data_IF_491161788010
#
_entry.id   IF_491161788010
#
_cell.length_a   1.000
_cell.length_b   1.000
_cell.length_c   1.000
_cell.angle_alpha   90.00
_cell.angle_beta   90.00
_cell.angle_gamma   90.00
#
_symmetry.space_group_name_H-M   'P 1'
#
loop_
_entity.id
_entity.type
_entity.pdbx_description
1 polymer ?
#
# COMPACT_ATOMS: atom_id res chain seq x y z
N UNK A 1 10.56 -1.81 -6.80
CA UNK A 1 12.08 -1.46 -7.14
C UNK A 1 11.87 0.29 -6.80
N UNK A 2 11.17 1.15 -7.70
CA UNK A 2 11.49 2.74 -7.72
C UNK A 2 11.15 3.18 -6.04
N UNK A 3 9.77 2.42 -5.47
CA UNK A 3 9.47 2.48 -4.77
C UNK A 3 10.34 1.96 -3.03
N UNK A 4 11.00 1.04 -3.36
CA UNK A 4 11.76 0.47 -2.58
C UNK A 4 13.35 1.12 -2.24
N UNK A 5 13.54 1.74 -3.24
CA UNK A 5 14.82 2.47 -2.94
C UNK A 5 14.36 3.92 -3.64
N UNK A 6 13.65 4.87 -2.98
CA UNK A 6 12.99 6.18 -3.09
C UNK A 6 14.17 7.16 -3.17
N UNK A 7 15.37 6.85 -2.30
CA UNK A 7 16.59 7.62 -2.32
C UNK A 7 17.40 7.41 -4.28
N UNK A 8 17.33 6.58 -4.95
CA UNK A 8 17.50 6.37 -6.40
C UNK A 8 16.64 6.82 -7.33
N UNK A 9 17.38 7.73 -8.11
CA UNK A 9 16.75 8.34 -9.41
C UNK A 9 16.73 7.77 -10.47
N UNK A 10 15.10 6.82 -11.01
CA UNK A 10 14.87 5.73 -11.75
C UNK A 10 14.39 6.43 -13.11
N UNK A 11 14.93 6.38 -13.91
CA UNK A 11 14.50 7.08 -15.56
C UNK A 11 14.26 5.16 -16.40
N UNK A 12 12.83 5.32 -16.70
CA UNK A 12 11.98 4.53 -17.67
C UNK A 12 12.31 5.44 -19.22
N UNK A 13 12.88 4.92 -20.20
CA UNK A 13 12.32 5.47 -21.38
C UNK A 13 12.23 4.36 -22.22
N UNK A 14 11.16 4.18 -23.38
CA UNK A 14 10.43 3.84 -24.19
C UNK A 14 10.66 4.55 -25.59
N UNK A 15 10.52 3.92 -26.91
CA UNK A 15 10.49 4.54 -28.12
C UNK A 15 11.35 6.33 -28.13
N UNK A 16 11.92 6.72 -27.23
CA UNK A 16 12.68 7.68 -27.20
C UNK A 16 11.41 8.47 -25.96
N UNK A 17 10.39 7.97 -25.63
CA UNK A 17 9.91 8.76 -24.69
C UNK A 17 10.05 8.70 -22.88
N UNK A 18 10.34 9.05 -22.79
CA UNK A 18 10.22 9.25 -21.13
C UNK A 18 8.61 8.56 -20.52
N UNK A 19 8.73 7.78 -20.02
CA UNK A 19 7.74 6.89 -19.80
C UNK A 19 7.34 7.32 -17.77
N UNK A 20 8.72 6.95 -17.07
CA UNK A 20 8.71 7.41 -15.49
C UNK A 20 9.89 8.23 -15.74
N UNK A 21 9.77 9.16 -14.96
CA UNK A 21 11.30 9.55 -14.01
C UNK A 21 11.15 9.73 -12.73
N UNK A 22 11.54 8.82 -11.66
CA UNK A 22 12.01 9.72 -10.27
C UNK A 22 12.86 10.79 -9.84
N UNK A 23 12.68 11.20 -9.08
CA UNK A 23 13.58 12.12 -8.55
C UNK A 23 14.50 11.77 -8.05
N UNK A 24 14.58 10.30 -7.07
CA UNK A 24 15.59 10.07 -5.94
C UNK A 24 15.23 10.74 -4.85
N UNK A 25 14.11 11.74 -3.99
CA UNK A 25 14.03 12.61 -2.98
C UNK A 25 14.34 11.70 -2.05
N UNK A 26 14.44 10.27 -1.67
CA UNK A 26 14.17 9.73 -0.26
C UNK A 26 13.02 9.42 0.19
N UNK A 27 11.91 10.14 -0.25
CA UNK A 27 10.53 10.32 -0.05
C UNK A 27 9.28 9.19 -1.03
N UNK A 28 8.98 7.85 -0.36
CA UNK A 28 8.49 7.39 -0.71
C UNK A 28 7.09 7.47 -1.46
N UNK A 29 6.41 8.58 -0.77
CA UNK A 29 5.02 9.02 -0.89
C UNK A 29 5.25 10.15 -2.14
N UNK A 30 6.89 10.70 -2.71
CA UNK A 30 6.72 11.60 -4.15
C UNK A 30 6.80 10.76 -5.13
N UNK A 31 8.06 9.69 -4.91
CA UNK A 31 7.61 8.50 -5.71
C UNK A 31 6.49 8.07 -6.26
N UNK A 32 5.69 7.77 -5.35
CA UNK A 32 4.35 7.69 -5.78
C UNK A 32 3.46 8.45 -6.54
N UNK A 33 3.71 9.49 -6.28
CA UNK A 33 2.73 10.50 -7.37
C UNK A 33 3.83 11.01 -8.42
N UNK A 34 4.65 10.60 -8.94
CA UNK A 34 5.39 10.41 -9.87
C UNK A 34 4.74 8.93 -10.54
N UNK A 35 4.68 7.84 -10.31
CA UNK A 35 4.17 6.69 -10.92
C UNK A 35 2.64 6.56 -10.94
N UNK A 36 1.82 7.17 -10.54
CA UNK A 36 0.37 7.39 -10.19
C UNK A 36 -0.48 8.43 -10.05
N UNK A 37 0.65 9.80 -10.25
CA UNK A 37 -0.04 11.34 -10.40
C UNK A 37 -0.79 11.57 -9.19
N UNK A 38 -0.95 12.66 -9.16
CA UNK A 38 -0.67 14.23 -7.99
C UNK A 38 -2.28 13.55 -7.82
N UNK A 39 -3.42 13.09 -8.56
CA UNK A 39 -4.55 12.91 -7.62
C UNK A 39 -4.52 11.98 -6.86
N UNK A 40 -3.74 10.13 -6.78
CA UNK A 40 -3.96 9.53 -6.13
C UNK A 40 -3.25 10.10 -4.59
N UNK A 41 -1.90 10.62 -4.86
CA UNK A 41 -1.02 11.02 -4.14
C UNK A 41 -1.56 12.07 -2.85
N UNK A 42 -2.15 12.71 -3.48
CA UNK A 42 -3.37 12.94 -1.81
C UNK A 42 -4.10 12.53 -1.20
N UNK A 43 -4.41 10.96 -1.72
CA UNK A 43 -5.27 10.69 -1.64
C UNK A 43 -4.56 9.43 -0.90
N UNK A 44 -3.33 9.49 -0.46
CA UNK A 44 -2.34 8.01 0.39
C UNK A 44 -2.55 8.31 1.70
N UNK A 45 -2.64 6.95 2.19
CA UNK A 45 -2.74 7.48 3.87
C UNK A 45 -1.71 6.38 4.43
N UNK A 46 -0.84 7.02 5.12
CA UNK A 46 0.15 6.68 5.79
C UNK A 46 -0.85 5.54 6.83
N UNK A 47 0.64 4.33 6.98
CA UNK A 47 0.22 3.23 7.70
C UNK A 47 1.36 2.85 8.11
N UNK A 48 1.66 2.71 9.60
CA UNK A 48 2.70 2.17 10.21
C UNK A 48 2.18 0.97 11.54
N UNK A 49 3.19 0.01 12.17
CA UNK A 49 2.69 -0.80 12.73
C UNK A 49 3.85 -1.36 13.43
N UNK A 50 4.37 -1.84 14.62
CA UNK A 50 5.23 -2.50 15.28
C UNK A 50 4.97 -3.59 15.64
N UNK A 51 5.66 -4.99 15.79
CA UNK A 51 6.05 -6.19 16.58
C UNK A 51 6.64 -6.45 16.95
N UNK A 52 6.95 -7.15 17.75
CA UNK A 52 8.63 -8.40 18.31
C UNK A 52 9.26 -8.43 17.14
N UNK A 53 8.16 -8.96 15.78
CA UNK A 53 9.39 -9.43 14.70
C UNK A 53 9.01 -8.92 14.03
N UNK A 54 8.22 -7.59 13.63
CA UNK A 54 7.99 -6.82 12.22
C UNK A 54 7.89 -5.45 12.64
N UNK A 55 8.79 -4.75 11.47
CA UNK A 55 8.12 -3.21 11.87
C UNK A 55 7.36 -2.72 9.92
N UNK A 56 6.29 -2.28 10.23
CA UNK A 56 5.88 -2.25 8.77
C UNK A 56 5.28 -0.50 8.56
N UNK A 57 5.70 0.02 7.35
CA UNK A 57 5.52 1.20 7.23
C UNK A 57 4.94 1.18 5.70
N UNK A 58 4.03 2.01 4.88
CA UNK A 58 3.15 1.80 4.17
C UNK A 58 2.50 3.05 4.26
N UNK A 59 2.01 2.80 2.44
CA UNK A 59 0.84 4.27 2.07
C UNK A 59 -0.14 3.37 1.33
N UNK A 60 -1.03 3.68 2.06
CA UNK A 60 -2.61 2.79 0.90
C UNK A 60 -3.09 4.08 0.43
N UNK A 61 -3.68 3.60 -0.86
CA UNK A 61 -4.71 4.73 -1.77
C UNK A 61 -6.18 4.61 -1.11
N UNK A 62 -6.87 5.82 -1.01
CA UNK A 62 -7.95 5.54 -0.92
C UNK A 62 -9.24 4.59 -1.57
N UNK A 63 -10.02 4.09 -1.36
CA UNK A 63 -10.65 2.88 -2.11
C UNK A 63 -11.41 3.58 -3.34
N UNK A 64 -11.16 5.05 -3.51
CA UNK A 64 -11.59 5.57 -4.67
C UNK A 64 -10.72 5.09 -5.92
N UNK A 65 -9.41 4.90 -5.51
CA UNK A 65 -8.57 5.02 -6.52
C UNK A 65 -8.19 3.39 -6.90
N UNK A 66 -8.93 2.53 -6.67
CA UNK A 66 -8.53 1.58 -6.98
C UNK A 66 -8.78 0.96 -8.47
N UNK A 67 -7.53 -0.18 -9.19
CA UNK A 67 -7.65 -0.80 -10.20
C UNK A 67 -8.46 -2.23 -10.33
N UNK A 68 -8.16 -2.57 -11.66
CA UNK A 68 -9.27 -3.74 -12.15
C UNK A 68 -7.92 -4.89 -11.94
N UNK A 69 -6.46 -4.48 -11.40
CA UNK A 69 -6.01 -5.75 -11.08
C UNK A 69 -4.68 -5.40 -10.07
N UNK A 70 -4.46 -6.46 -9.72
CA UNK A 70 -3.13 -6.51 -8.24
C UNK A 70 -2.07 -5.94 -8.23
N UNK A 71 -1.83 -5.49 -10.04
CA UNK A 71 -0.46 -5.13 -9.76
C UNK A 71 0.09 -3.59 -9.16
N UNK A 72 -1.26 -3.03 -8.41
CA UNK A 72 -0.56 -2.19 -8.19
C UNK A 72 -0.54 -2.15 -6.17
N UNK A 73 -0.66 -3.08 -6.20
CA UNK A 73 -0.35 -3.53 -4.74
C UNK A 73 1.45 -4.00 -4.56
N UNK A 74 1.97 -3.35 -4.48
CA UNK A 74 3.51 -3.27 -4.07
C UNK A 74 3.68 -3.78 -2.23
N UNK A 75 4.10 -4.97 -2.04
CA UNK A 75 4.87 -5.61 -1.01
C UNK A 75 6.33 -5.89 -1.29
N UNK A 76 6.89 -4.87 0.35
CA UNK A 76 8.54 -5.22 -0.03
C UNK A 76 9.13 -5.47 1.78
N UNK A 77 9.70 -6.50 1.66
CA UNK A 77 10.23 -7.45 2.77
C UNK A 77 11.95 -7.32 2.82
N UNK A 78 12.50 -6.28 3.26
CA UNK A 78 13.56 -5.74 3.62
C UNK A 78 14.43 -5.13 2.55
N UNK A 79 13.72 -4.44 1.63
CA UNK A 79 13.82 -3.86 0.45
C UNK A 79 13.60 -4.64 -0.46
N UNK A 80 13.02 -5.89 -0.41
CA UNK A 80 12.94 -6.72 -1.74
C UNK A 80 11.57 -6.83 -1.73
N UNK A 81 11.34 -6.70 -3.62
CA UNK A 81 9.85 -7.22 -4.06
C UNK A 81 9.36 -8.43 -3.80
N UNK A 82 7.96 -8.88 -2.84
CA UNK A 82 7.85 -10.10 -2.48
C UNK A 82 5.94 -10.17 -3.18
N UNK A 83 6.46 -11.16 -3.91
CA UNK A 83 4.90 -12.08 -4.30
C UNK A 83 4.24 -13.10 -3.53
N UNK A 84 3.38 -12.51 -2.54
CA UNK A 84 3.13 -13.34 -1.23
C UNK A 84 1.30 -13.12 -1.13
N UNK A 85 0.94 -14.42 -1.48
CA UNK A 85 -0.66 -14.59 -1.87
C UNK A 85 -1.56 -14.39 -0.42
N UNK A 86 -1.08 -14.60 0.72
CA UNK A 86 -1.86 -14.42 2.13
C UNK A 86 -1.43 -13.02 2.25
N UNK A 87 -0.36 -12.24 2.39
CA UNK A 87 0.13 -10.96 2.43
C UNK A 87 -1.45 -9.83 1.80
N UNK A 88 -1.21 -10.03 0.45
CA UNK A 88 -2.16 -9.70 -0.78
C UNK A 88 -3.75 -9.83 -0.10
N UNK A 89 -3.92 -10.99 0.75
CA UNK A 89 -5.54 -11.03 0.89
C UNK A 89 -5.43 -10.42 1.90
N UNK A 90 -4.65 -10.44 3.10
CA UNK A 90 -4.59 -9.11 4.21
C UNK A 90 -4.71 -8.10 4.22
N UNK A 91 -3.81 -7.42 3.20
CA UNK A 91 -4.04 -6.36 2.14
C UNK A 91 -5.97 -5.95 2.29
N UNK A 92 -6.33 -6.89 0.96
CA UNK A 92 -7.92 -6.83 0.76
C UNK A 92 -8.76 -6.81 2.12
N UNK A 93 -8.44 -7.81 3.08
CA UNK A 93 -9.30 -7.89 3.97
C UNK A 93 -9.33 -6.70 4.82
N UNK A 94 -8.11 -6.16 5.13
CA UNK A 94 -8.11 -4.71 5.65
C UNK A 94 -9.43 -3.75 5.01
N UNK A 95 -9.20 -3.55 3.58
CA UNK A 95 -9.92 -2.60 3.01
C UNK A 95 -11.66 -3.28 3.23
N UNK A 96 -11.93 -4.11 3.29
CA UNK A 96 -13.28 -5.08 3.58
C UNK A 96 -13.91 -4.45 2.59
N UNK A 97 -15.22 -3.99 2.94
CA UNK A 97 -16.45 -3.91 2.08
C UNK A 97 -16.43 -2.54 1.53
N UNK A 98 -14.99 -1.90 1.20
CA UNK A 98 -14.82 -0.25 0.98
C UNK A 98 -14.34 -0.55 -0.34
N UNK A 99 -14.10 -1.62 -0.93
CA UNK A 99 -13.63 -2.21 -2.19
C UNK A 99 -14.21 -3.06 -3.19
N UNK A 100 -14.71 -2.72 -4.39
CA UNK A 100 -15.91 -2.93 -5.13
C UNK A 100 -15.34 -4.16 -5.49
N UNK A 101 -16.61 -5.12 -5.93
CA UNK A 101 -16.09 -6.52 -6.29
C UNK A 101 -14.96 -6.28 -7.38
N UNK A 102 -13.86 -7.24 -7.53
CA UNK A 102 -12.93 -7.33 -8.40
C UNK A 102 -12.25 -6.06 -8.98
N UNK A 103 -12.24 -5.13 -7.35
CA UNK A 103 -10.99 -3.74 -7.54
C UNK A 103 -10.15 -4.33 -6.51
N UNK A 104 -8.57 -3.72 -6.88
CA UNK A 104 -8.00 -3.92 -6.00
C UNK A 104 -7.31 -2.43 -5.89
N UNK A 105 -6.57 -2.23 -4.69
CA UNK A 105 -6.28 -1.25 -4.19
C UNK A 105 -4.98 -0.56 -4.67
N UNK A 106 -4.35 0.31 -4.74
CA UNK A 106 -2.92 0.69 -4.83
C UNK A 106 -2.21 0.80 -3.83
N UNK A 107 -1.51 0.52 -3.47
CA UNK A 107 -0.60 0.74 -1.49
C UNK A 107 0.78 0.01 -2.05
N UNK A 108 1.61 0.54 -1.04
CA UNK A 108 2.94 0.35 -0.79
C UNK A 108 3.08 -0.14 0.43
N UNK A 109 3.70 -1.45 0.72
CA UNK A 109 4.11 -1.41 2.44
C UNK A 109 5.46 -2.29 2.20
N UNK A 110 6.01 -1.34 2.84
CA UNK A 110 7.22 -2.10 3.41
C UNK A 110 7.53 -2.84 4.57
N UNK A 111 8.14 -4.03 4.64
CA UNK A 111 7.81 -4.98 6.00
C UNK A 111 9.73 -5.00 6.44
N UNK A 112 10.00 -4.54 7.53
CA UNK A 112 11.65 -4.89 8.18
C UNK A 112 11.33 -5.82 9.09
N UNK A 113 12.25 -6.98 8.94
CA UNK A 113 12.21 -8.03 9.82
C UNK A 113 13.43 -8.55 9.74
N UNK A 114 14.19 -9.41 11.00
CA UNK A 114 15.02 -10.04 11.28
C UNK A 114 15.42 -11.00 9.74
N UNK A 115 16.43 -10.65 9.00
CA UNK A 115 16.29 -12.24 7.76
C UNK A 115 16.15 -13.27 8.42
N UNK A 116 16.78 -13.82 9.04
CA UNK A 116 16.61 -14.85 10.03
C UNK A 116 15.65 -15.82 9.55
N UNK A 117 14.28 -14.92 9.68
CA UNK A 117 13.03 -15.21 10.38
C UNK A 117 12.38 -15.36 8.34
N UNK A 118 12.73 -14.69 7.80
CA UNK A 118 12.61 -15.09 6.31
C UNK A 118 13.13 -15.96 5.63
N UNK A 119 12.54 -17.29 5.15
CA UNK A 119 13.32 -18.22 4.20
C UNK A 119 12.76 -17.58 2.74
N UNK A 120 13.57 -17.35 2.06
CA UNK A 120 13.69 -16.65 0.42
C UNK A 120 13.86 -17.86 -0.13
N UNK A 121 14.39 -18.84 0.31
CA UNK A 121 15.29 -20.57 -0.52
C UNK A 121 14.56 -20.91 -1.18
N UNK A 122 12.67 -20.63 -1.87
CA UNK A 122 11.61 -21.61 -2.50
C UNK A 122 11.88 -21.63 -3.26
N UNK A 123 12.49 -21.30 -4.74
CA UNK A 123 12.69 -21.56 -6.11
C UNK A 123 14.08 -20.19 -6.31
N UNK A 124 14.57 -20.78 -7.60
CA UNK A 124 15.58 -19.91 -8.44
C UNK A 124 14.51 -18.77 -9.47
N UNK A 125 13.79 -19.46 -9.78
CA UNK A 125 12.58 -18.68 -10.53
C UNK A 125 11.42 -18.06 -10.05
N UNK A 126 10.84 -18.57 -8.44
CA UNK A 126 9.59 -18.04 -7.72
C UNK A 126 10.05 -17.22 -6.87
N UNK A 127 9.48 -15.81 -6.92
CA UNK A 127 8.99 -14.81 -5.48
C UNK A 127 8.34 -15.15 -4.87
N UNK A 128 7.91 -16.47 -4.01
CA UNK A 128 7.75 -17.02 -2.86
C UNK A 128 8.02 -16.83 -1.56
N UNK A 129 8.52 -16.26 -0.40
CA UNK A 129 8.84 -15.91 0.34
C UNK A 129 7.81 -16.86 1.59
N UNK A 130 8.45 -17.72 2.26
CA UNK A 130 7.99 -18.08 3.84
C UNK A 130 8.47 -17.49 5.06
N UNK A 131 7.04 -16.78 5.47
CA UNK A 131 7.40 -16.11 6.74
C UNK A 131 7.43 -16.71 7.65
N UNK A 132 8.05 -16.59 8.87
CA UNK A 132 7.64 -16.79 10.25
C UNK A 132 7.03 -16.20 10.55
N UNK A 133 5.87 -16.80 11.26
CA UNK A 133 4.68 -15.81 12.49
C UNK A 133 3.81 -15.63 10.91
N UNK A 134 3.54 -15.73 9.99
CA UNK A 134 2.86 -15.15 8.60
C UNK A 134 1.30 -14.30 9.42
N UNK A 135 0.72 -15.41 10.03
CA UNK A 135 -0.67 -14.90 10.83
C UNK A 135 -0.24 -13.51 11.57
N UNK A 136 0.36 -13.59 12.50
CA UNK A 136 0.41 -12.21 13.08
C UNK A 136 0.69 -10.72 12.26
N UNK A 137 1.86 -10.86 11.08
CA UNK A 137 1.80 -10.05 10.14
C UNK A 137 0.62 -10.01 9.20
N UNK A 138 -0.10 -10.97 8.68
CA UNK A 138 -1.55 -10.48 7.90
C UNK A 138 -2.25 -10.02 9.14
N UNK A 139 -2.35 -10.45 10.51
CA UNK A 139 -3.12 -9.47 11.52
C UNK A 139 -3.27 -8.16 11.19
N UNK A 140 -1.82 -7.93 11.89
CA UNK A 140 -1.65 -6.69 11.80
C UNK A 140 -1.85 -5.57 10.48
N UNK A 141 -1.33 -6.45 9.42
CA UNK A 141 -1.77 -5.36 7.90
C UNK A 141 -3.35 -5.22 8.00
N UNK A 142 -4.35 -5.98 8.19
CA UNK A 142 -5.25 -6.07 8.75
C UNK A 142 -6.07 -4.87 9.17
N UNK A 143 -5.36 -4.80 10.49
CA UNK A 143 -5.79 -3.87 11.42
C UNK A 143 -5.13 -2.09 11.02
N UNK A 144 -4.32 -2.31 10.65
CA UNK A 144 -3.18 -1.10 10.45
C UNK A 144 -4.45 -0.57 9.26
N UNK A 145 -4.98 -0.94 8.09
CA UNK A 145 -5.83 -0.37 7.05
C UNK A 145 -6.96 -0.64 7.39
N UNK A 146 -7.28 -0.92 9.05
CA UNK A 146 -8.79 -0.62 9.07
C UNK A 146 -8.62 0.49 9.98
N UNK A 147 -7.45 0.59 10.79
CA UNK A 147 -7.03 1.77 11.24
C UNK A 147 -7.31 2.78 10.56
N UNK A 148 -6.70 3.09 9.61
CA UNK A 148 -6.29 4.09 8.42
C UNK A 148 -7.51 4.50 7.76
N UNK A 149 -8.43 3.55 7.75
CA UNK A 149 -9.98 4.35 7.17
C UNK A 149 -11.27 4.42 8.10
N UNK A 150 -11.14 3.66 9.61
CA UNK A 150 -11.89 4.04 10.54
C UNK A 150 -12.10 5.17 11.04
N UNK A 151 -10.98 5.68 10.91
CA UNK A 151 -11.51 7.35 11.85
C UNK A 151 -11.85 8.15 10.74
N UNK A 152 -12.36 7.89 9.63
CA UNK A 152 -12.91 8.66 8.14
C UNK A 152 -14.07 8.46 7.74
N UNK A 153 -14.75 7.26 8.60
CA UNK A 153 -16.11 6.57 8.48
C UNK A 153 -17.04 7.63 9.33
N UNK A 154 -16.45 8.03 10.60
CA UNK A 154 -17.09 8.82 11.33
C UNK A 154 -17.24 10.33 10.82
N UNK A 155 -18.98 10.43 10.71
CA UNK A 155 -19.95 11.15 10.28
C UNK A 155 -19.71 12.28 9.29
N UNK A 156 -20.64 11.87 8.03
CA UNK A 156 -20.70 13.12 6.99
C UNK A 156 -21.06 14.65 7.89
N UNK A 157 -20.16 16.10 7.97
CA UNK A 157 -21.02 16.56 8.49
C UNK A 157 -22.02 17.09 7.63
N UNK A 158 -23.37 16.90 7.92
CA UNK A 158 -24.16 17.41 6.92
C UNK A 158 -24.59 18.71 7.98
N UNK A 159 -23.95 19.20 6.95
CA UNK A 159 -24.39 20.68 6.92
C UNK A 159 -25.83 20.91 5.96
N UNK A 160 -26.86 20.33 6.54
CA UNK A 160 -28.07 20.85 6.27
C UNK A 160 -28.44 22.20 7.27
N UNK A 161 -28.83 22.72 6.69
CA UNK A 161 -29.06 24.35 6.82
C UNK A 161 -30.33 24.19 6.63
N UNK A 162 -31.49 23.81 8.00
CA UNK A 162 -32.78 23.60 7.58
C UNK A 162 -33.34 25.11 8.18
N UNK A 163 -33.70 25.77 7.36
CA UNK A 163 -34.58 26.66 7.46
C UNK A 163 -36.06 26.12 7.34
N UNK A 164 -37.02 26.40 8.57
CA UNK A 164 -38.31 26.11 8.53
C UNK A 164 -39.30 27.00 8.00
N UNK A 165 -39.74 26.59 7.04
CA UNK A 165 -40.89 26.91 6.02
C UNK A 165 -41.80 27.79 7.09
N UNK A 166 -42.05 29.11 7.44
CA UNK A 166 -43.44 29.76 7.64
C UNK A 166 -44.75 29.31 7.11
N UNK A 167 -45.34 28.77 7.52
CA UNK A 167 -46.51 28.97 6.67
C UNK A 167 -47.73 29.52 7.99
#
# INVERSE_FOLDING_TARGET
MAMSHPDIRIALISDGKTMLSTNGSGRTNEVMAEIYGMKVARDLVHISGDTSDYHIEGFVAKPEHSRSNKHYISIFINGRYIKNFMLNKAILEGYHTLLTIGRFPICYINIEMDPILVDVNVHPTKLEVRLSKEEQLYQLIVSKIQEAFKDRILIPKNNLDYVPKKK
#
